data_IF_111943654012
#
_entry.id   IF_111943654012
#
_cell.length_a   1.000
_cell.length_b   1.000
_cell.length_c   1.000
_cell.angle_alpha   90.00
_cell.angle_beta   90.00
_cell.angle_gamma   90.00
#
_symmetry.space_group_name_H-M   'P 1'
#
loop_
_entity.id
_entity.type
_entity.pdbx_description
1 polymer ?
#
# COMPACT_ATOMS: atom_id res chain seq x y z
N UNK A 1 -0.61 -8.87 -13.07
CA UNK A 1 0.52 -9.27 -11.95
C UNK A 1 1.46 -8.24 -11.46
N UNK A 2 0.73 -6.87 -11.31
CA UNK A 2 2.00 -5.77 -11.06
C UNK A 2 3.07 -5.01 -11.40
N UNK A 3 3.94 -6.10 -12.49
CA UNK A 3 5.07 -5.48 -13.23
C UNK A 3 4.58 -4.81 -13.89
N UNK A 4 3.54 -4.39 -14.63
CA UNK A 4 3.14 -3.62 -15.65
C UNK A 4 3.21 -1.77 -14.93
N UNK A 5 2.63 -1.61 -13.51
CA UNK A 5 2.84 -0.66 -12.99
C UNK A 5 3.95 -0.04 -12.30
N UNK A 6 4.82 -0.95 -11.88
CA UNK A 6 5.90 -0.58 -11.50
C UNK A 6 7.00 0.18 -12.69
N UNK A 7 7.12 -0.71 -13.87
CA UNK A 7 8.05 -0.67 -15.04
C UNK A 7 7.54 1.43 -15.53
N UNK A 8 6.24 1.41 -15.61
CA UNK A 8 5.69 2.81 -15.82
C UNK A 8 6.01 3.55 -15.04
N UNK A 9 6.42 3.41 -13.35
CA UNK A 9 6.37 4.24 -11.89
C UNK A 9 7.82 4.66 -12.50
N UNK A 10 9.02 3.46 -13.08
CA UNK A 10 10.94 3.77 -13.13
C UNK A 10 10.97 4.78 -14.13
N UNK A 11 10.09 4.05 -15.59
CA UNK A 11 9.97 5.36 -16.60
C UNK A 11 9.36 6.14 -16.63
N UNK A 12 8.71 6.54 -16.14
CA UNK A 12 8.36 8.20 -15.04
C UNK A 12 9.00 9.03 -14.26
N UNK A 13 10.72 7.60 -14.06
CA UNK A 13 11.46 8.35 -12.83
C UNK A 13 11.03 8.19 -11.44
N UNK A 14 10.32 7.74 -11.49
CA UNK A 14 9.60 7.54 -9.51
C UNK A 14 10.09 6.58 -9.29
N UNK A 15 10.74 6.75 -8.27
CA UNK A 15 11.01 5.22 -7.14
C UNK A 15 10.44 5.38 -5.77
N UNK A 16 9.15 4.41 -5.70
CA UNK A 16 8.43 3.91 -4.69
C UNK A 16 8.38 4.31 -3.26
N UNK A 17 9.29 3.90 -3.10
CA UNK A 17 10.49 3.23 -1.52
C UNK A 17 9.74 2.70 -0.62
N UNK A 18 8.84 2.39 -0.48
CA UNK A 18 7.85 1.73 0.72
C UNK A 18 6.66 0.60 -0.09
N UNK A 19 7.35 0.05 -1.34
CA UNK A 19 6.46 -1.16 -1.60
C UNK A 19 6.56 -1.70 -0.32
N UNK A 20 5.64 -2.03 -0.28
CA UNK A 20 5.06 -3.65 1.02
C UNK A 20 3.44 -4.14 0.75
N UNK A 21 3.20 -4.94 1.42
CA UNK A 21 1.72 -5.38 1.23
C UNK A 21 0.93 -4.41 1.51
N UNK A 22 0.75 -3.65 2.20
CA UNK A 22 -0.08 -2.35 2.23
C UNK A 22 -0.53 -1.48 1.19
N UNK A 23 0.98 -1.27 0.43
CA UNK A 23 0.68 -0.47 -0.86
C UNK A 23 0.31 -1.26 -2.07
N UNK A 24 0.38 -2.87 -1.89
CA UNK A 24 -0.49 -3.40 -2.94
C UNK A 24 -2.10 -3.42 -2.92
N UNK A 25 -3.17 -3.36 -3.49
CA UNK A 25 -4.55 -3.10 -3.49
C UNK A 25 -5.19 -3.94 -4.76
N UNK A 26 -5.42 -4.61 -4.35
CA UNK A 26 -7.09 -5.17 -5.34
C UNK A 26 -8.12 -4.26 -5.41
N UNK A 27 -8.52 -4.40 -6.72
CA UNK A 27 -9.61 -3.59 -7.26
C UNK A 27 -10.51 -4.45 -6.89
N UNK A 28 -11.43 -3.69 -6.25
CA UNK A 28 -13.38 -3.78 -5.87
C UNK A 28 -14.47 -3.49 -6.78
N UNK A 29 -15.17 -4.13 -7.01
CA UNK A 29 -16.59 -3.65 -7.80
C UNK A 29 -17.36 -2.31 -7.61
N UNK A 30 -16.77 -1.51 -8.11
CA UNK A 30 -18.05 0.06 -7.87
C UNK A 30 -19.11 -0.26 -7.47
N UNK A 31 -18.99 0.53 -6.37
CA UNK A 31 -20.43 0.29 -5.39
C UNK A 31 -21.32 1.47 -5.66
N UNK A 32 -20.96 2.46 -6.90
CA UNK A 32 -21.39 3.76 -6.67
C UNK A 32 -23.07 3.93 -6.99
N UNK A 33 -23.48 2.90 -7.75
CA UNK A 33 -24.99 2.08 -8.17
C UNK A 33 -25.96 1.39 -7.10
N UNK A 34 -25.14 1.11 -5.83
CA UNK A 34 -25.80 0.48 -4.51
C UNK A 34 -26.25 1.78 -3.90
N UNK A 35 -27.31 1.65 -2.96
CA UNK A 35 -27.42 2.39 -1.63
C UNK A 35 -26.82 2.00 -0.74
N UNK A 36 -26.70 2.43 0.37
CA UNK A 36 -25.91 1.91 1.98
C UNK A 36 -26.77 0.83 2.15
N UNK A 37 -27.73 0.57 1.81
CA UNK A 37 -28.19 -0.65 2.55
C UNK A 37 -27.79 -1.78 2.32
N UNK A 38 -27.85 -1.71 0.41
CA UNK A 38 -26.90 -2.89 -0.16
C UNK A 38 -25.56 -2.48 0.17
N UNK A 39 -25.09 -1.65 0.61
CA UNK A 39 -23.64 -1.67 0.99
C UNK A 39 -23.29 -2.51 1.68
N UNK A 40 -24.09 -2.40 3.19
CA UNK A 40 -23.88 -2.81 4.07
C UNK A 40 -24.61 -4.30 3.90
N UNK A 41 -25.39 -4.84 3.31
CA UNK A 41 -25.36 -6.33 2.81
C UNK A 41 -24.18 -7.03 2.42
N UNK A 42 -23.55 -6.27 1.41
CA UNK A 42 -22.02 -6.76 0.93
C UNK A 42 -20.76 -6.55 2.07
N UNK A 43 -20.67 -5.44 2.30
CA UNK A 43 -19.74 -5.24 3.19
C UNK A 43 -19.49 -5.15 4.92
N UNK A 44 -20.76 -5.51 5.03
CA UNK A 44 -20.78 -5.03 6.78
C UNK A 44 -21.21 -3.32 7.19
N UNK A 45 -22.24 -3.42 8.03
CA UNK A 45 -22.63 -2.57 8.89
C UNK A 45 -20.20 -1.87 9.65
N UNK A 46 -20.15 -0.77 9.52
CA UNK A 46 -19.08 -0.22 9.90
C UNK A 46 -19.37 -0.50 12.01
N UNK A 47 -18.38 -0.82 12.47
CA UNK A 47 -18.26 -1.19 13.92
C UNK A 47 -16.82 -0.19 14.11
N UNK A 48 -17.63 0.57 15.03
CA UNK A 48 -16.73 1.51 15.99
C UNK A 48 -16.28 1.17 16.87
N UNK A 49 -15.43 1.04 17.56
CA UNK A 49 -14.86 0.80 19.08
C UNK A 49 -14.49 2.10 19.21
N UNK A 50 -15.04 2.19 20.75
CA UNK A 50 -14.40 3.50 21.50
C UNK A 50 -12.69 3.10 21.99
N UNK A 51 -11.86 3.79 21.42
CA UNK A 51 -10.51 3.68 21.63
C UNK A 51 -9.80 3.99 23.14
N UNK A 52 -10.89 4.72 24.03
CA UNK A 52 -10.74 4.79 25.71
C UNK A 52 -10.56 6.54 25.75
N UNK A 53 -9.78 6.17 26.90
CA UNK A 53 -9.41 7.48 27.48
C UNK A 53 -7.92 7.89 26.61
N UNK A 54 -7.71 8.47 25.25
CA UNK A 54 -6.68 8.79 24.71
C UNK A 54 -6.29 10.43 25.11
N UNK A 55 -5.51 11.06 24.74
CA UNK A 55 -5.17 12.19 24.81
C UNK A 55 -6.37 13.05 23.84
N UNK A 56 -7.07 13.01 23.23
CA UNK A 56 -8.19 13.15 22.00
C UNK A 56 -9.17 11.94 21.63
N UNK A 57 -10.35 12.42 21.61
CA UNK A 57 -11.64 11.42 21.50
C UNK A 57 -11.69 10.91 20.49
N UNK A 58 -11.58 9.42 20.09
CA UNK A 58 -11.44 9.10 18.69
C UNK A 58 -12.24 7.74 18.56
N UNK A 59 -13.02 7.02 17.68
CA UNK A 59 -13.43 6.04 17.44
C UNK A 59 -12.38 5.19 16.45
N UNK A 60 -12.07 3.57 17.07
CA UNK A 60 -11.96 3.25 15.87
C UNK A 60 -12.42 1.85 14.86
N UNK A 61 -12.47 2.80 13.46
CA UNK A 61 -13.15 1.88 12.66
C UNK A 61 -12.89 0.35 12.22
N UNK A 62 -13.35 -0.86 12.62
CA UNK A 62 -13.19 -2.23 12.66
C UNK A 62 -12.43 -2.41 11.04
N UNK A 63 -11.46 -2.79 10.73
CA UNK A 63 -10.97 -3.06 9.26
C UNK A 63 -12.15 -4.06 8.52
N UNK A 64 -12.20 -4.12 7.56
CA UNK A 64 -13.21 -4.34 6.90
C UNK A 64 -12.92 -5.40 5.90
N UNK A 65 -13.61 -6.56 5.79
CA UNK A 65 -13.14 -7.32 5.03
C UNK A 65 -13.83 -7.85 3.49
N UNK A 66 -12.87 -7.45 3.11
CA UNK A 66 -13.61 -7.50 1.39
C UNK A 66 -14.26 -8.66 1.03
N UNK A 67 -15.70 -9.39 0.52
CA UNK A 67 -16.19 -10.41 0.33
C UNK A 67 -15.49 -10.68 -1.26
N UNK A 68 -14.66 -11.47 -1.80
CA UNK A 68 -14.08 -12.67 -2.95
C UNK A 68 -15.13 -12.14 -3.78
N UNK A 69 -16.20 -12.29 -3.84
CA UNK A 69 -17.38 -11.95 -5.04
C UNK A 69 -17.19 -10.54 -5.17
N UNK A 70 -16.35 -9.29 -4.78
CA UNK A 70 -16.70 -7.86 -5.09
C UNK A 70 -14.96 -7.50 -5.51
N UNK A 71 -14.18 -9.07 -5.34
CA UNK A 71 -12.45 -8.77 -5.65
C UNK A 71 -12.68 -8.67 -7.11
N UNK A 72 -12.41 -7.90 -7.75
CA UNK A 72 -11.84 -8.09 -9.28
C UNK A 72 -9.97 -8.59 -9.45
N UNK A 73 -9.67 -8.99 -10.18
CA UNK A 73 -8.57 -9.10 -10.48
C UNK A 73 -7.34 -7.85 -10.88
N UNK A 74 -7.86 -6.87 -10.98
CA UNK A 74 -6.77 -5.73 -11.44
C UNK A 74 -6.00 -5.77 -9.48
N UNK A 75 -5.13 -5.27 -10.22
CA UNK A 75 -4.21 -4.93 -8.86
C UNK A 75 -3.34 -3.19 -8.99
N UNK A 76 -3.53 -2.63 -7.69
CA UNK A 76 -3.22 -0.96 -7.56
C UNK A 76 -1.87 -0.84 -7.00
N UNK A 77 -0.92 -0.26 -7.50
CA UNK A 77 0.43 0.64 -6.27
C UNK A 77 -0.41 1.96 -6.03
N UNK A 78 -0.36 1.79 -4.57
CA UNK A 78 -0.64 3.21 -3.51
C UNK A 78 -0.03 3.80 -2.58
N UNK A 79 -0.26 4.76 -1.58
CA UNK A 79 0.73 4.86 -0.92
C UNK A 79 1.91 5.44 -1.41
N UNK A 80 2.09 6.29 -2.20
CA UNK A 80 2.87 7.44 -2.53
C UNK A 80 3.55 8.36 -1.51
N UNK A 81 3.44 7.89 -0.01
CA UNK A 81 3.51 9.40 0.78
C UNK A 81 5.05 9.54 0.64
N UNK A 82 5.94 8.39 0.70
CA UNK A 82 7.55 8.26 0.31
C UNK A 82 8.05 8.87 -0.99
N UNK A 83 7.50 8.42 -1.87
CA UNK A 83 7.97 8.54 -3.28
C UNK A 83 8.64 9.72 -3.44
N UNK A 84 9.72 9.58 -4.31
CA UNK A 84 10.89 10.65 -4.65
C UNK A 84 10.83 10.21 -6.38
N UNK A 85 11.24 11.60 -6.98
CA UNK A 85 12.13 11.17 -8.05
C UNK A 85 13.40 10.55 -8.16
N UNK A 86 13.87 9.67 -9.26
CA UNK A 86 14.95 9.20 -9.38
C UNK A 86 16.26 9.88 -8.92
N UNK A 87 17.38 9.45 -8.33
CA UNK A 87 18.17 10.48 -7.46
C UNK A 87 18.44 11.37 -6.95
N UNK A 88 16.95 11.66 -6.44
CA UNK A 88 16.76 12.44 -5.29
C UNK A 88 17.70 11.91 -3.93
N UNK A 89 18.87 12.58 -3.09
CA UNK A 89 19.27 12.16 -1.85
C UNK A 89 17.67 12.13 -0.99
N UNK A 90 18.20 11.64 -0.07
CA UNK A 90 16.89 11.59 1.15
C UNK A 90 17.71 11.09 2.57
N UNK A 91 17.20 12.15 3.72
CA UNK A 91 17.76 11.88 5.14
C UNK A 91 17.55 10.27 5.81
N UNK A 92 16.06 10.45 5.24
CA UNK A 92 15.72 9.01 6.05
C UNK A 92 15.70 7.61 4.61
N UNK A 93 17.04 6.91 5.17
CA UNK A 93 16.99 6.25 3.64
C UNK A 93 16.55 4.52 4.25
N UNK A 94 16.61 4.33 5.19
CA UNK A 94 16.14 3.05 6.00
C UNK A 94 14.54 2.97 5.70
N UNK A 95 13.55 2.26 5.35
CA UNK A 95 12.38 2.14 5.68
C UNK A 95 11.96 1.50 6.41
N UNK A 96 10.17 1.41 6.84
CA UNK A 96 9.97 0.05 7.86
C UNK A 96 8.10 0.14 6.46
N UNK A 97 8.27 -1.05 6.60
CA UNK A 97 8.50 -2.22 7.33
C UNK A 97 9.77 -2.45 7.01
N UNK A 98 10.92 -3.06 7.96
CA UNK A 98 12.15 -3.56 7.56
C UNK A 98 12.58 -4.79 6.34
N UNK A 99 12.14 -5.54 6.32
CA UNK A 99 11.54 -6.36 5.94
C UNK A 99 11.93 -6.02 4.43
N UNK A 100 10.89 -5.31 4.02
CA UNK A 100 10.61 -4.72 2.31
C UNK A 100 11.99 -3.92 2.19
N UNK A 101 12.87 -3.21 3.04
CA UNK A 101 13.90 -2.18 2.81
C UNK A 101 14.93 -2.79 2.13
N UNK A 102 15.34 -2.09 1.13
CA UNK A 102 16.54 -2.92 0.21
C UNK A 102 18.09 -2.57 0.99
N UNK A 103 18.82 -3.86 0.84
CA UNK A 103 20.34 -3.78 1.81
C UNK A 103 21.10 -2.30 2.03
N UNK A 104 20.88 -1.93 0.41
CA UNK A 104 21.92 -0.66 0.34
C UNK A 104 21.46 0.30 0.49
N UNK A 105 19.89 0.58 1.29
CA UNK A 105 19.68 1.66 2.16
C UNK A 105 20.18 1.61 4.03
N UNK A 106 20.49 0.31 4.27
CA UNK A 106 21.36 0.09 5.68
C UNK A 106 22.50 0.43 5.50
N UNK A 107 23.26 0.36 4.71
CA UNK A 107 24.29 0.69 4.19
C UNK A 107 24.82 2.48 4.04
N UNK A 108 23.31 3.37 3.87
CA UNK A 108 23.37 4.49 3.48
C UNK A 108 23.58 5.26 2.24
N UNK A 109 23.56 4.32 1.50
CA UNK A 109 22.76 4.52 0.07
C UNK A 109 21.55 5.18 0.01
N UNK A 110 21.12 5.72 -1.21
CA UNK A 110 20.08 6.52 -1.34
C UNK A 110 19.18 5.77 -2.05
N UNK A 111 17.65 5.54 -2.03
CA UNK A 111 16.97 4.51 -2.77
C UNK A 111 16.70 4.85 -3.83
N UNK A 112 16.79 4.22 -4.74
CA UNK A 112 16.93 3.88 -6.16
C UNK A 112 15.53 3.19 -6.87
N UNK A 113 15.65 2.98 -8.30
CA UNK A 113 15.05 1.93 -8.76
C UNK A 113 15.14 0.35 -8.49
N UNK A 114 16.44 -0.04 -8.46
CA UNK A 114 16.48 -1.06 -7.48
C UNK A 114 16.07 -1.02 -6.56
N UNK A 115 15.95 -0.21 -5.42
CA UNK A 115 15.45 -0.37 -3.92
C UNK A 115 13.92 -1.01 -4.57
N UNK A 116 13.56 -0.21 -5.03
CA UNK A 116 12.06 -0.79 -5.16
C UNK A 116 11.96 -2.16 -6.15
N UNK A 117 12.82 -2.78 -7.16
CA UNK A 117 13.07 -3.82 -7.38
C UNK A 117 13.11 -5.16 -6.18
N UNK A 118 14.01 -4.51 -5.07
CA UNK A 118 14.35 -5.59 -4.10
C UNK A 118 12.78 -5.61 -3.31
N UNK A 119 12.31 -4.44 -2.80
CA UNK A 119 11.15 -4.23 -2.10
C UNK A 119 9.88 -5.46 -2.83
N UNK A 120 9.97 -5.51 -4.52
CA UNK A 120 8.75 -6.43 -5.12
C UNK A 120 9.63 -7.40 -4.87
N UNK A 121 10.40 -8.04 -5.27
CA UNK A 121 10.71 -9.48 -5.06
C UNK A 121 10.57 -9.90 -3.24
N UNK A 122 10.24 -9.37 -2.30
CA UNK A 122 10.54 -9.58 -1.11
C UNK A 122 8.83 -9.85 -1.03
N UNK A 123 7.97 -9.10 -2.07
CA UNK A 123 6.76 -9.07 -1.41
C UNK A 123 6.38 -10.48 -2.54
N UNK A 124 6.92 -10.51 -3.99
CA UNK A 124 6.47 -11.55 -5.13
C UNK A 124 6.89 -13.12 -4.11
N UNK A 125 7.96 -12.99 -3.55
CA UNK A 125 8.19 -14.26 -2.31
C UNK A 125 7.51 -14.72 -1.11
N UNK A 126 6.87 -13.57 -0.85
CA UNK A 126 5.56 -13.84 0.33
C UNK A 126 4.59 -14.52 -0.11
N UNK A 127 4.22 -14.20 -1.54
CA UNK A 127 2.59 -14.45 -2.19
C UNK A 127 2.99 -15.77 -2.60
#
# INVERSE_FOLDING_TARGET
MATVDLKDLHEAKIVHRDLNPGAVMWEIKSLDQYDTTAIYKHLGQPRQFDIGRLWKRGDLVKPMTVPETLREDNIYLGDFGLAIEGGTAVTTKVQTPTRFCAPENFHKADPSFASDMWSYMCIFAWL
#
